data_IF_744203438451
#
_entry.id   IF_744203438451
#
_cell.length_a   1.000
_cell.length_b   1.000
_cell.length_c   1.000
_cell.angle_alpha   90.00
_cell.angle_beta   90.00
_cell.angle_gamma   90.00
#
_symmetry.space_group_name_H-M   'P 1'
#
loop_
_entity.id
_entity.type
_entity.pdbx_description
1 polymer ?
#
# COMPACT_ATOMS: atom_id res chain seq x y z
N UNK A 1 -74.01 27.15 -20.85
CA UNK A 1 -74.73 27.29 -21.67
C UNK A 1 -73.73 27.17 -22.96
N UNK A 2 -73.76 25.81 -23.81
CA UNK A 2 -72.67 25.61 -25.11
C UNK A 2 -71.47 25.36 -24.50
N UNK A 3 -70.61 24.42 -24.87
CA UNK A 3 -70.84 23.52 -25.61
C UNK A 3 -68.91 22.42 -25.65
N UNK A 4 -69.44 21.53 -25.48
CA UNK A 4 -68.31 20.26 -26.06
C UNK A 4 -67.93 20.42 -27.09
N UNK A 5 -66.53 19.59 -27.53
CA UNK A 5 -66.28 18.83 -28.68
C UNK A 5 -65.59 18.05 -28.55
N UNK A 6 -65.82 16.69 -29.10
CA UNK A 6 -65.19 15.89 -28.74
C UNK A 6 -63.98 15.64 -29.83
N UNK A 7 -63.13 14.52 -29.16
CA UNK A 7 -62.34 13.44 -29.63
C UNK A 7 -61.25 13.84 -31.18
N UNK A 8 -60.42 13.45 -30.84
CA UNK A 8 -59.62 12.17 -31.54
C UNK A 8 -58.33 11.58 -30.93
N UNK A 9 -57.70 10.28 -31.12
CA UNK A 9 -56.76 9.64 -30.85
C UNK A 9 -55.43 10.06 -31.45
N UNK A 10 -54.72 9.90 -31.29
CA UNK A 10 -52.97 9.61 -31.81
C UNK A 10 -52.01 9.48 -30.67
N UNK A 11 -51.39 7.83 -31.38
CA UNK A 11 -50.71 6.87 -30.50
C UNK A 11 -49.27 7.29 -29.78
N UNK A 12 -48.89 7.14 -28.53
CA UNK A 12 -47.60 6.40 -28.34
C UNK A 12 -46.36 6.78 -29.22
N UNK A 13 -45.61 7.94 -28.61
CA UNK A 13 -44.33 6.93 -28.32
C UNK A 13 -43.62 7.44 -27.20
N UNK A 14 -43.58 6.33 -26.15
CA UNK A 14 -42.61 6.37 -25.30
C UNK A 14 -40.85 6.76 -25.57
N UNK A 15 -40.20 7.64 -24.64
CA UNK A 15 -38.95 7.85 -25.16
C UNK A 15 -38.34 7.60 -23.50
N UNK A 16 -37.97 6.21 -23.68
CA UNK A 16 -37.21 5.60 -22.50
C UNK A 16 -36.11 6.41 -22.03
N UNK A 17 -35.40 7.15 -20.96
CA UNK A 17 -34.63 7.24 -21.14
C UNK A 17 -33.12 5.97 -21.00
N UNK A 18 -32.35 6.70 -22.04
CA UNK A 18 -30.73 5.93 -22.29
C UNK A 18 -29.91 5.88 -21.23
N UNK A 19 -29.92 4.87 -20.29
CA UNK A 19 -29.31 4.44 -19.27
C UNK A 19 -27.74 4.10 -19.49
N UNK A 20 -27.21 5.36 -19.63
CA UNK A 20 -25.94 5.52 -19.82
C UNK A 20 -25.21 4.65 -18.74
N UNK A 21 -25.03 3.42 -19.59
CA UNK A 21 -23.83 2.56 -18.15
C UNK A 21 -22.48 3.37 -18.52
N UNK A 22 -22.04 4.01 -16.91
CA UNK A 22 -20.76 4.17 -16.91
C UNK A 22 -19.78 3.06 -17.13
N UNK A 23 -19.14 2.56 -18.35
CA UNK A 23 -17.91 1.82 -18.32
C UNK A 23 -17.12 2.17 -17.63
N UNK A 24 -17.13 1.89 -16.30
CA UNK A 24 -15.91 1.63 -15.38
C UNK A 24 -15.24 0.80 -16.07
N UNK A 25 -14.20 0.94 -17.02
CA UNK A 25 -12.91 0.28 -17.33
C UNK A 25 -12.15 -0.17 -16.17
N UNK A 26 -12.40 -1.75 -16.09
CA UNK A 26 -11.15 -1.92 -15.28
C UNK A 26 -10.22 -2.05 -15.51
N UNK A 27 -9.69 -1.00 -14.98
CA UNK A 27 -7.91 -1.19 -15.10
C UNK A 27 -7.36 -1.97 -14.40
N UNK A 28 -6.83 -2.78 -15.22
CA UNK A 28 -6.10 -3.68 -14.52
C UNK A 28 -5.08 -2.97 -14.10
N UNK A 29 -5.30 -2.54 -12.41
CA UNK A 29 -4.00 -1.97 -11.80
C UNK A 29 -2.84 -2.17 -11.90
N UNK A 30 -1.31 -1.83 -12.70
CA UNK A 30 0.01 -2.31 -13.32
C UNK A 30 0.12 -1.46 -11.43
N UNK A 31 1.06 -2.08 -11.19
CA UNK A 31 2.32 -1.84 -10.07
C UNK A 31 2.29 -0.50 -10.48
N UNK A 32 1.99 0.60 -9.49
CA UNK A 32 2.53 1.91 -9.73
C UNK A 32 4.10 2.36 -10.13
N UNK A 33 4.72 3.23 -10.65
CA UNK A 33 6.10 3.45 -10.69
C UNK A 33 6.40 4.58 -9.71
N UNK A 34 7.20 3.66 -9.20
CA UNK A 34 8.00 4.59 -7.92
C UNK A 34 9.17 5.52 -8.68
N UNK A 35 9.50 7.02 -8.59
CA UNK A 35 10.44 7.22 -9.01
C UNK A 35 12.04 7.38 -8.66
N UNK A 36 13.33 6.94 -9.59
CA UNK A 36 13.88 6.28 -9.70
C UNK A 36 15.31 6.96 -8.25
N UNK A 37 14.49 7.50 -7.69
CA UNK A 37 15.75 8.25 -6.33
C UNK A 37 15.43 7.63 -5.72
N UNK A 38 14.18 6.67 -4.78
CA UNK A 38 13.52 6.62 -3.72
C UNK A 38 14.39 5.90 -2.78
N UNK A 39 14.35 6.47 -1.84
CA UNK A 39 15.46 5.16 -0.95
C UNK A 39 15.17 4.85 0.31
N UNK A 40 14.47 3.98 1.09
CA UNK A 40 14.11 3.46 2.15
C UNK A 40 15.34 2.55 3.02
N UNK A 41 15.47 3.15 3.96
CA UNK A 41 16.50 2.63 4.75
C UNK A 41 15.60 2.52 6.48
N UNK A 42 16.42 2.19 7.50
CA UNK A 42 16.39 1.71 8.81
C UNK A 42 17.44 2.82 9.60
N UNK A 43 16.68 3.67 9.95
CA UNK A 43 17.30 4.84 10.70
C UNK A 43 18.18 4.11 11.50
N UNK A 44 17.53 3.45 13.09
CA UNK A 44 18.13 2.50 14.06
C UNK A 44 16.91 1.44 14.31
N UNK A 45 17.39 0.50 14.81
CA UNK A 45 18.92 0.00 14.76
C UNK A 45 20.01 0.18 13.70
N UNK A 46 21.23 0.32 14.03
CA UNK A 46 22.33 -0.08 12.91
C UNK A 46 22.67 -1.33 12.88
N UNK A 47 23.11 -1.89 11.65
CA UNK A 47 23.61 -3.13 10.87
C UNK A 47 24.61 -3.27 11.78
N UNK A 48 24.52 -4.85 12.63
CA UNK A 48 25.42 -5.41 13.28
C UNK A 48 24.99 -4.73 15.17
N UNK A 49 24.05 -3.77 15.16
CA UNK A 49 24.26 -2.87 16.67
C UNK A 49 23.50 -4.36 17.40
N UNK A 50 23.81 -4.14 19.07
CA UNK A 50 23.55 -4.81 20.17
C UNK A 50 22.08 -4.41 20.18
N UNK A 51 20.74 -4.76 20.56
CA UNK A 51 19.78 -4.63 21.37
C UNK A 51 19.25 -5.26 21.83
N UNK A 52 18.49 -4.18 23.41
CA UNK A 52 17.86 -4.92 24.21
C UNK A 52 16.64 -6.30 23.28
N UNK A 53 15.91 -6.96 24.47
CA UNK A 53 14.63 -7.85 23.52
C UNK A 53 13.73 -6.82 23.06
N UNK A 54 12.98 -5.64 23.96
CA UNK A 54 12.19 -5.23 23.25
C UNK A 54 13.28 -3.43 22.74
N UNK A 55 12.93 -3.26 21.73
CA UNK A 55 13.82 -2.15 21.08
C UNK A 55 12.81 -1.60 20.01
N UNK A 56 13.12 -0.19 19.52
CA UNK A 56 12.46 0.56 18.61
C UNK A 56 13.27 0.10 16.78
N UNK A 57 12.60 0.23 16.18
CA UNK A 57 13.21 0.41 14.63
C UNK A 57 12.63 1.75 14.44
N UNK A 58 13.27 2.52 13.37
CA UNK A 58 12.69 3.36 12.69
C UNK A 58 13.03 3.72 11.40
N UNK A 59 12.51 4.08 10.97
CA UNK A 59 12.00 3.91 9.28
C UNK A 59 12.37 5.07 8.83
N UNK A 60 13.18 5.14 7.36
CA UNK A 60 12.97 6.77 6.92
C UNK A 60 12.89 6.05 5.31
N UNK A 61 12.20 6.91 5.15
CA UNK A 61 12.19 7.33 2.95
C UNK A 61 12.47 8.36 3.07
N UNK A 62 13.17 8.81 1.63
CA UNK A 62 13.58 10.29 0.48
C UNK A 62 13.33 10.04 -0.54
N UNK A 63 12.32 10.80 -1.56
CA UNK A 63 12.28 11.08 -2.84
C UNK A 63 10.65 10.50 -3.04
N UNK A 64 10.13 9.82 -1.84
CA UNK A 64 8.48 10.16 -1.91
C UNK A 64 7.93 9.88 -0.53
N UNK A 65 6.45 10.43 -0.01
CA UNK A 65 5.92 10.75 1.00
C UNK A 65 5.67 8.98 1.49
N UNK A 66 4.66 9.24 2.64
CA UNK A 66 4.43 8.54 3.61
C UNK A 66 2.70 8.58 3.25
N UNK A 67 1.89 7.48 3.01
CA UNK A 67 0.57 7.69 3.22
C UNK A 67 -0.12 6.38 3.74
N UNK A 68 -1.49 6.76 4.41
CA UNK A 68 -2.04 5.50 4.67
C UNK A 68 -2.25 4.35 3.54
N UNK A 69 -2.20 2.97 4.22
CA UNK A 69 -2.74 2.38 3.07
C UNK A 69 -4.54 2.39 2.92
N UNK A 70 -4.79 2.44 1.45
CA UNK A 70 -6.22 2.35 0.89
C UNK A 70 -6.41 3.76 0.69
N UNK A 71 -5.56 4.89 0.97
CA UNK A 71 -5.67 6.23 0.24
C UNK A 71 -4.76 6.17 -0.93
N UNK A 72 -5.42 6.16 -2.15
CA UNK A 72 -4.39 6.24 -3.02
C UNK A 72 -4.19 7.72 -3.38
N UNK A 73 -2.61 8.30 -3.22
CA UNK A 73 -1.97 9.30 -3.57
C UNK A 73 -0.82 8.99 -4.34
N UNK A 74 -0.51 9.87 -5.34
CA UNK A 74 0.39 9.79 -6.24
C UNK A 74 1.94 9.96 -5.51
N UNK A 75 2.73 9.22 -6.12
CA UNK A 75 4.18 9.42 -5.03
C UNK A 75 4.68 9.06 -3.79
N UNK A 76 3.18 8.31 -3.72
CA UNK A 76 3.26 7.62 -1.83
C UNK A 76 3.35 6.31 -1.29
N UNK A 77 3.68 5.81 -0.57
CA UNK A 77 3.19 4.10 -0.10
C UNK A 77 3.16 3.90 1.43
N UNK A 78 3.33 3.18 1.85
CA UNK A 78 3.75 2.79 3.43
C UNK A 78 4.76 1.63 3.69
N UNK A 79 5.07 1.78 5.00
CA UNK A 79 6.30 0.61 5.41
C UNK A 79 5.67 -0.56 5.54
N UNK A 80 6.81 -1.76 5.46
CA UNK A 80 6.55 -2.61 5.92
C UNK A 80 7.67 -3.32 6.50
N UNK A 81 8.15 -3.97 7.54
CA UNK A 81 8.85 -4.72 8.06
C UNK A 81 8.87 -5.88 8.62
N UNK A 82 10.39 -6.42 7.22
CA UNK A 82 10.68 -7.77 7.46
C UNK A 82 11.68 -8.27 8.41
N UNK A 83 11.27 -9.62 8.85
CA UNK A 83 11.50 -9.91 10.32
C UNK A 83 12.21 -11.56 9.91
N UNK A 84 13.71 -11.51 10.10
CA UNK A 84 13.93 -12.92 9.60
C UNK A 84 13.47 -13.66 8.11
N UNK A 85 13.36 -12.84 7.55
CA UNK A 85 12.51 -13.23 6.07
C UNK A 85 14.10 -13.34 5.24
N UNK A 86 14.43 -14.71 4.69
CA UNK A 86 15.60 -14.78 3.75
C UNK A 86 15.10 -14.73 2.61
N UNK A 87 14.53 -15.01 1.85
CA UNK A 87 13.96 -15.03 0.45
C UNK A 87 12.83 -13.66 0.41
N UNK A 88 12.55 -12.99 -0.36
CA UNK A 88 11.79 -11.92 -0.89
C UNK A 88 10.72 -12.48 -1.29
N UNK A 89 9.04 -12.06 -1.05
CA UNK A 89 7.97 -12.80 -1.43
C UNK A 89 7.98 -11.75 -2.58
N UNK A 90 6.92 -12.59 -3.79
CA UNK A 90 6.23 -12.32 -4.58
C UNK A 90 6.09 -10.79 -4.70
N UNK A 91 7.24 -9.73 -5.32
CA UNK A 91 6.85 -8.15 -5.16
C UNK A 91 5.82 -7.21 -6.23
N UNK A 92 5.86 -8.32 -7.19
CA UNK A 92 4.35 -7.97 -7.65
C UNK A 92 2.69 -8.80 -7.29
N UNK A 93 2.78 -8.44 -5.98
CA UNK A 93 2.04 -9.18 -5.50
C UNK A 93 1.43 -8.06 -3.81
N UNK A 94 0.43 -7.93 -3.11
CA UNK A 94 0.61 -7.87 -2.03
C UNK A 94 1.09 -8.30 -0.90
N UNK A 95 1.91 -8.03 -0.32
CA UNK A 95 2.80 -8.63 0.96
C UNK A 95 1.60 -9.45 1.87
N UNK A 96 2.33 -10.93 1.91
CA UNK A 96 1.61 -11.57 3.01
C UNK A 96 1.37 -11.19 4.22
N UNK A 97 0.50 -10.75 4.75
CA UNK A 97 0.15 -10.60 6.52
C UNK A 97 1.09 -11.82 7.04
N UNK A 98 1.58 -11.77 8.03
CA UNK A 98 2.22 -13.00 8.35
C UNK A 98 3.12 -12.89 9.17
N UNK A 99 3.45 -13.27 10.55
CA UNK A 99 4.03 -12.93 12.18
C UNK A 99 5.60 -12.02 11.68
N UNK A 100 6.17 -12.27 10.44
CA UNK A 100 7.73 -12.03 9.88
C UNK A 100 7.58 -10.67 8.96
N UNK A 101 6.25 -10.14 8.91
CA UNK A 101 5.38 -9.13 7.56
C UNK A 101 4.91 -8.27 8.37
N UNK A 102 5.60 -7.02 9.31
CA UNK A 102 4.68 -6.48 9.72
C UNK A 102 4.03 -5.21 8.81
N UNK A 103 2.81 -4.87 8.87
CA UNK A 103 2.72 -3.79 7.94
C UNK A 103 2.19 -2.70 8.82
N UNK A 104 2.68 -1.64 8.35
CA UNK A 104 2.77 -0.50 9.03
C UNK A 104 1.53 0.53 8.08
N UNK A 105 0.45 0.01 7.70
CA UNK A 105 -0.23 0.96 6.85
C UNK A 105 -1.19 2.16 7.30
N UNK A 106 -0.97 2.47 8.82
CA UNK A 106 -1.41 3.81 8.80
C UNK A 106 -0.29 4.98 8.80
N UNK A 107 0.59 4.72 7.97
CA UNK A 107 1.75 5.98 7.72
C UNK A 107 2.92 5.80 8.76
N UNK A 108 3.17 4.77 9.63
CA UNK A 108 3.91 4.58 10.94
C UNK A 108 5.56 4.56 10.24
N UNK A 109 6.16 5.40 11.33
CA UNK A 109 7.62 5.53 10.83
C UNK A 109 8.28 5.61 11.56
N UNK A 110 8.07 4.02 13.17
CA UNK A 110 8.63 3.77 13.65
C UNK A 110 7.50 2.70 14.46
N UNK A 111 8.25 1.32 15.14
CA UNK A 111 7.37 0.72 15.92
C UNK A 111 8.77 0.02 16.90
N UNK A 112 7.72 -0.13 18.26
CA UNK A 112 8.92 -1.00 19.00
C UNK A 112 8.73 -2.62 18.53
N UNK A 113 9.56 -3.59 18.47
CA UNK A 113 9.13 -5.02 17.75
C UNK A 113 10.25 -5.42 19.59
N UNK A 114 9.28 -7.09 19.81
CA UNK A 114 9.84 -7.86 20.74
C UNK A 114 10.69 -9.11 20.03
N UNK A 115 11.90 -9.23 20.24
CA UNK A 115 13.07 -10.24 19.59
C UNK A 115 13.23 -11.26 20.71
N UNK A 116 13.41 -12.63 20.87
CA UNK A 116 14.04 -13.29 21.22
C UNK A 116 15.38 -13.10 21.31
N UNK A 117 16.49 -13.80 22.31
CA UNK A 117 18.16 -12.96 22.09
C UNK A 117 18.49 -14.04 21.02
N UNK A 118 19.57 -13.76 20.07
CA UNK A 118 20.32 -13.90 19.14
C UNK A 118 20.32 -13.09 17.97
N UNK A 119 20.41 -13.69 16.87
CA UNK A 119 20.92 -13.09 15.82
C UNK A 119 19.35 -12.91 14.78
N UNK A 120 19.26 -11.39 14.36
CA UNK A 120 18.22 -11.11 14.05
C UNK A 120 18.11 -10.24 12.61
N UNK A 121 17.66 -10.79 11.54
CA UNK A 121 17.55 -9.78 10.35
C UNK A 121 16.17 -8.97 9.82
N UNK A 122 16.51 -7.67 9.57
CA UNK A 122 15.32 -6.38 9.62
C UNK A 122 15.75 -6.00 8.14
N UNK A 123 14.75 -6.14 7.55
CA UNK A 123 14.53 -5.23 6.27
C UNK A 123 12.95 -4.73 5.67
N UNK A 124 13.05 -3.45 5.03
CA UNK A 124 12.12 -2.47 4.69
C UNK A 124 11.38 -2.63 3.62
N UNK A 125 9.95 -2.63 2.96
CA UNK A 125 9.99 -2.96 2.12
C UNK A 125 8.28 -1.87 1.82
N UNK A 126 8.72 -0.81 0.98
CA UNK A 126 7.62 -0.18 0.40
C UNK A 126 6.39 -0.63 -0.19
N UNK A 127 4.95 -0.60 0.33
CA UNK A 127 4.02 -1.09 -0.58
C UNK A 127 3.29 0.41 -1.41
N UNK A 128 2.67 0.42 -1.99
CA UNK A 128 1.52 1.63 -2.16
C UNK A 128 0.14 1.32 -1.71
N UNK A 129 -1.05 2.29 -1.86
CA UNK A 129 -2.03 2.05 -1.21
C UNK A 129 -2.81 0.71 -1.08
N UNK A 130 -2.48 -0.31 -1.77
CA UNK A 130 -2.83 -2.03 -1.62
C UNK A 130 -1.92 -3.19 -1.32
N UNK A 131 -0.93 -2.50 -0.59
CA UNK A 131 0.30 -3.42 0.12
C UNK A 131 0.86 -3.79 -1.03
N UNK A 132 0.90 -3.57 -2.34
CA UNK A 132 1.72 -4.14 -3.57
C UNK A 132 2.85 -3.24 -3.86
N UNK A 133 4.12 -3.81 -3.26
CA UNK A 133 5.33 -2.54 -3.75
C UNK A 133 5.20 -2.16 -5.15
N UNK A 134 5.96 -1.02 -5.75
CA UNK A 134 6.08 -0.32 -6.73
C UNK A 134 6.52 -0.99 -7.85
N UNK A 135 6.04 -0.72 -8.99
CA UNK A 135 6.91 -1.53 -10.38
C UNK A 135 8.12 -1.74 -10.16
N UNK A 136 8.99 -0.25 -10.07
CA UNK A 136 10.45 -0.53 -9.23
C UNK A 136 10.51 -0.64 -6.98
N UNK A 137 10.65 -2.12 -7.03
CA UNK A 137 10.24 -1.77 -5.88
C UNK A 137 11.29 -1.31 -4.87
N UNK A 138 11.23 -0.68 -4.08
CA UNK A 138 11.89 0.17 -2.91
C UNK A 138 11.60 -0.39 -2.07
N UNK A 139 13.06 -1.08 -1.52
CA UNK A 139 13.41 -2.17 -0.52
C UNK A 139 14.96 -1.29 0.15
N UNK A 140 14.83 -1.85 1.57
CA UNK A 140 16.38 -1.11 2.48
C UNK A 140 17.44 -2.36 2.42
N UNK A 141 18.55 -1.55 2.66
CA UNK A 141 19.39 -2.81 2.76
C UNK A 141 18.79 -3.73 4.18
N UNK A 142 19.59 -4.71 3.96
CA UNK A 142 18.60 -5.70 5.01
C UNK A 142 19.98 -5.13 6.01
N UNK A 143 19.53 -5.23 7.03
CA UNK A 143 20.86 -5.19 8.32
C UNK A 143 20.50 -6.57 9.50
N UNK A 144 21.27 -6.71 10.10
CA UNK A 144 21.43 -7.45 11.15
C UNK A 144 21.43 -7.04 13.06
N UNK A 145 20.64 -7.67 13.53
CA UNK A 145 20.85 -6.87 15.25
C UNK A 145 21.23 -8.04 16.14
N UNK A 146 21.99 -7.95 17.14
CA UNK A 146 21.76 -8.85 18.17
C UNK A 146 20.96 -8.53 19.26
N UNK A 147 20.02 -9.64 19.69
CA UNK A 147 19.21 -9.75 20.58
C UNK A 147 19.76 -10.04 21.57
N UNK A 148 19.88 -9.29 22.97
CA UNK A 148 20.45 -9.44 24.58
C UNK A 148 19.89 -9.02 25.53
#
# INVERSE_FOLDING_TARGET
MFKANSLLFASALMLSPLLQAAEHGSKTEAAEKAPQQAKLYIISPKDGEKVPQTFTVRFGLSGMGVAPAGVQRDNTGHHHLLIDVDDMPDLSKPLPATDKIIHFGGGQTETQVTLPPGKHTLQLVLGNYMHVPHENPIVSKKITVVVE
#
